data_IF_410304471788
#
_entry.id   IF_410304471788
#
_cell.length_a   1.000
_cell.length_b   1.000
_cell.length_c   1.000
_cell.angle_alpha   90.00
_cell.angle_beta   90.00
_cell.angle_gamma   90.00
#
_symmetry.space_group_name_H-M   'P 1'
#
loop_
_entity.id
_entity.type
_entity.pdbx_description
1 polymer ?
#
# COMPACT_ATOMS: atom_id res chain seq x y z
N UNK A 1 38.82 -10.30 38.78
CA UNK A 1 40.01 -11.03 37.95
C UNK A 1 39.40 -11.30 36.49
N UNK A 2 39.75 -10.47 35.09
CA UNK A 2 39.68 -9.84 34.22
C UNK A 2 39.25 -10.77 32.92
N UNK A 3 39.42 -10.54 31.75
CA UNK A 3 39.64 -9.74 31.22
C UNK A 3 38.89 -9.36 29.75
N UNK A 4 38.62 -8.15 29.20
CA UNK A 4 38.64 -8.28 27.58
C UNK A 4 37.09 -8.65 27.07
N UNK A 5 36.63 -7.97 25.70
CA UNK A 5 37.06 -7.06 24.73
C UNK A 5 36.50 -5.85 24.10
N UNK A 6 36.63 -4.72 24.60
CA UNK A 6 36.54 -3.06 23.68
C UNK A 6 36.91 -3.74 22.27
N UNK A 7 35.96 -3.92 21.62
CA UNK A 7 36.68 -3.51 20.21
C UNK A 7 35.71 -1.79 19.56
N UNK A 8 36.83 -0.78 19.61
CA UNK A 8 36.60 0.02 18.07
C UNK A 8 35.53 0.78 18.30
N UNK A 9 36.16 2.15 18.65
CA UNK A 9 35.92 3.63 18.25
C UNK A 9 36.70 3.65 17.38
N UNK A 10 35.55 3.76 15.62
CA UNK A 10 36.59 4.62 14.89
C UNK A 10 35.29 5.74 14.95
N UNK A 11 36.29 6.89 14.70
CA UNK A 11 35.16 8.09 15.01
C UNK A 11 34.68 8.43 13.26
N UNK A 12 33.43 9.34 13.15
CA UNK A 12 33.09 9.90 12.09
C UNK A 12 31.57 10.37 11.87
N UNK A 13 31.43 11.32 13.12
CA UNK A 13 30.62 12.54 12.82
C UNK A 13 29.64 12.27 12.01
N UNK A 14 28.15 11.83 12.67
CA UNK A 14 26.93 11.59 12.28
C UNK A 14 25.59 11.40 13.09
N UNK A 15 25.78 11.97 14.48
CA UNK A 15 24.93 11.75 15.99
C UNK A 15 24.34 13.52 16.10
N UNK A 16 25.11 14.37 15.69
CA UNK A 16 24.77 15.80 16.38
C UNK A 16 23.31 16.10 15.85
N UNK A 17 23.07 15.64 14.49
CA UNK A 17 21.57 16.16 14.10
C UNK A 17 20.55 15.30 14.91
N UNK A 18 21.01 14.30 15.61
CA UNK A 18 19.73 13.33 16.11
C UNK A 18 19.43 13.86 17.25
N UNK A 19 20.23 14.29 17.96
CA UNK A 19 20.14 14.75 19.27
C UNK A 19 19.39 15.93 19.76
N UNK A 20 19.27 17.36 18.23
CA UNK A 20 19.02 18.33 19.62
C UNK A 20 17.00 18.87 18.63
N UNK A 21 16.54 17.91 17.74
CA UNK A 21 15.13 17.54 17.95
C UNK A 21 14.24 17.26 18.31
N UNK A 22 14.26 15.64 19.03
CA UNK A 22 13.84 14.84 20.11
C UNK A 22 13.92 14.40 21.27
N UNK A 23 13.43 15.50 22.14
CA UNK A 23 12.68 15.17 23.13
C UNK A 23 11.58 14.07 23.11
N UNK A 24 11.64 12.87 23.19
CA UNK A 24 10.69 12.23 22.82
C UNK A 24 11.08 10.34 22.23
N UNK A 25 10.05 9.96 23.52
CA UNK A 25 10.70 8.18 23.50
C UNK A 25 10.86 7.81 22.17
N UNK A 26 12.13 7.07 22.22
CA UNK A 26 12.72 5.85 21.44
C UNK A 26 11.87 5.62 20.40
N UNK A 27 11.96 5.58 19.22
CA UNK A 27 11.16 4.92 17.93
C UNK A 27 11.27 3.09 18.14
N UNK A 28 10.80 2.54 18.64
CA UNK A 28 11.01 0.97 18.65
C UNK A 28 10.20 0.16 17.15
N UNK A 29 11.25 -0.72 16.53
CA UNK A 29 10.74 -1.27 15.73
C UNK A 29 9.73 -2.46 16.20
N UNK A 30 8.94 -2.80 15.14
CA UNK A 30 8.11 -4.03 15.15
C UNK A 30 9.00 -5.03 16.09
N UNK A 31 9.36 -5.40 16.10
CA UNK A 31 10.65 -6.39 16.39
C UNK A 31 10.87 -6.07 17.83
N UNK A 32 10.97 -5.12 18.03
CA UNK A 32 11.40 -4.34 19.17
C UNK A 32 10.34 -4.70 20.71
N UNK A 33 9.07 -4.43 19.73
CA UNK A 33 7.77 -4.17 20.55
C UNK A 33 6.95 -5.65 21.13
N UNK A 34 7.34 -6.60 19.77
CA UNK A 34 7.10 -7.97 20.41
C UNK A 34 8.01 -8.99 21.42
N UNK A 35 9.35 -8.21 21.10
CA UNK A 35 10.78 -8.67 22.38
C UNK A 35 9.91 -8.07 23.68
N UNK A 36 9.41 -7.19 23.72
CA UNK A 36 8.95 -5.92 25.16
C UNK A 36 7.97 -6.59 25.52
N UNK A 37 7.07 -7.66 24.65
CA UNK A 37 5.95 -8.32 25.22
C UNK A 37 5.92 -9.47 25.65
N UNK A 38 7.14 -10.28 24.95
CA UNK A 38 7.59 -11.62 25.67
C UNK A 38 7.96 -11.60 26.83
N UNK A 39 9.19 -10.25 27.23
CA UNK A 39 9.63 -10.11 28.70
C UNK A 39 8.44 -10.02 29.24
N UNK A 40 7.14 -8.95 29.25
CA UNK A 40 5.49 -9.62 29.92
C UNK A 40 4.91 -10.40 30.02
N UNK A 41 5.66 -11.74 29.24
CA UNK A 41 4.68 -12.55 29.29
C UNK A 41 3.51 -12.57 28.75
N UNK A 42 3.39 -11.86 27.83
CA UNK A 42 2.10 -11.64 26.77
C UNK A 42 2.33 -12.24 25.15
N UNK A 43 3.43 -12.73 25.55
CA UNK A 43 3.42 -13.77 23.70
C UNK A 43 4.80 -14.52 24.10
N UNK A 44 5.19 -15.42 23.53
CA UNK A 44 5.94 -16.60 23.41
C UNK A 44 7.15 -16.41 22.22
N UNK A 45 8.22 -17.39 22.15
CA UNK A 45 9.16 -17.11 21.57
C UNK A 45 8.43 -17.14 20.52
N UNK A 46 7.61 -18.87 19.96
CA UNK A 46 7.03 -18.87 18.68
C UNK A 46 5.54 -17.85 18.45
N UNK A 47 5.18 -16.78 19.06
CA UNK A 47 3.97 -16.01 18.53
C UNK A 47 4.97 -15.06 18.10
N UNK A 48 6.22 -14.96 18.88
CA UNK A 48 6.90 -14.04 18.11
C UNK A 48 7.42 -14.20 16.27
N UNK A 49 7.99 -15.57 16.26
CA UNK A 49 7.97 -15.75 15.01
C UNK A 49 6.66 -16.36 14.02
N UNK A 50 5.60 -16.39 14.42
CA UNK A 50 4.51 -16.54 13.90
C UNK A 50 3.85 -15.29 13.49
N UNK A 51 4.05 -14.33 14.02
CA UNK A 51 3.68 -12.61 13.99
C UNK A 51 4.64 -12.11 12.63
N UNK A 52 6.02 -12.48 12.71
CA UNK A 52 7.03 -11.50 11.98
C UNK A 52 6.72 -12.30 11.06
N UNK A 53 6.65 -13.65 10.71
CA UNK A 53 6.16 -13.93 9.12
C UNK A 53 4.93 -13.34 8.53
N UNK A 54 3.83 -13.74 9.45
CA UNK A 54 2.82 -12.83 9.04
C UNK A 54 2.84 -11.82 8.43
N UNK A 55 3.33 -10.85 9.14
CA UNK A 55 3.04 -9.44 8.95
C UNK A 55 4.59 -9.44 7.90
N UNK A 56 5.66 -10.09 7.27
CA UNK A 56 6.32 -9.50 6.18
C UNK A 56 5.95 -11.11 4.94
N UNK A 57 4.76 -11.93 5.32
CA UNK A 57 4.39 -12.22 3.69
C UNK A 57 3.44 -11.17 3.76
N UNK A 58 2.17 -11.35 4.12
CA UNK A 58 1.32 -10.17 3.94
C UNK A 58 1.88 -8.70 3.12
N UNK A 59 2.50 -8.16 3.95
CA UNK A 59 2.75 -7.15 3.97
C UNK A 59 3.71 -6.92 2.49
N UNK A 60 4.44 -7.57 1.73
CA UNK A 60 5.48 -7.98 0.94
C UNK A 60 4.74 -8.17 -0.34
N UNK A 61 4.03 -9.41 -0.54
CA UNK A 61 3.62 -9.60 -1.72
C UNK A 61 2.31 -8.68 -2.56
N UNK A 62 1.22 -8.66 -1.50
CA UNK A 62 0.29 -7.74 -2.00
C UNK A 62 1.05 -5.98 -2.06
N UNK A 63 1.52 -5.44 -1.35
CA UNK A 63 1.99 -4.01 -1.68
C UNK A 63 3.04 -4.14 -3.19
N UNK A 64 3.85 -4.96 -3.64
CA UNK A 64 4.69 -5.04 -4.66
C UNK A 64 3.40 -5.32 -5.91
N UNK A 65 2.37 -6.21 -5.74
CA UNK A 65 1.76 -6.20 -6.43
C UNK A 65 0.79 -4.69 -7.29
N UNK A 66 0.60 -4.40 -5.72
CA UNK A 66 -0.05 -3.21 -5.57
C UNK A 66 0.72 -1.84 -6.77
N UNK A 67 1.84 -1.57 -5.96
CA UNK A 67 2.97 -1.11 -6.71
C UNK A 67 3.52 -1.32 -8.24
N UNK A 68 3.43 -2.69 -8.56
CA UNK A 68 3.66 -3.01 -9.89
C UNK A 68 2.68 -2.30 -10.79
N UNK A 69 1.11 -2.68 -10.36
CA UNK A 69 -0.07 -2.15 -11.23
C UNK A 69 0.22 -1.14 -11.07
N UNK A 70 0.27 0.26 -10.11
CA UNK A 70 0.79 1.79 -9.81
C UNK A 70 1.10 1.75 -11.18
N UNK A 71 2.63 1.69 -11.51
CA UNK A 71 3.33 1.91 -12.15
C UNK A 71 3.30 1.86 -13.97
N UNK A 72 2.70 0.72 -14.28
CA UNK A 72 1.97 0.02 -15.47
C UNK A 72 0.61 1.76 -15.55
N UNK A 73 -0.06 1.85 -14.75
CA UNK A 73 -1.02 2.56 -15.09
C UNK A 73 -0.49 4.10 -14.87
N UNK A 74 0.44 4.25 -14.00
CA UNK A 74 1.00 5.77 -13.98
C UNK A 74 1.58 6.04 -15.95
N UNK A 75 2.50 4.85 -16.33
CA UNK A 75 3.22 5.16 -17.81
C UNK A 75 2.03 5.22 -19.28
N UNK A 76 0.94 4.20 -18.57
CA UNK A 76 -0.08 4.43 -19.60
C UNK A 76 -0.95 5.65 -19.46
N UNK A 77 -0.98 6.67 -18.48
CA UNK A 77 -1.55 7.47 -17.94
C UNK A 77 -1.01 8.73 -17.96
N UNK A 78 -0.63 9.38 -19.02
CA UNK A 78 0.44 10.50 -18.80
C UNK A 78 0.45 11.63 -18.29
N UNK A 79 -0.61 12.12 -18.84
CA UNK A 79 -1.47 13.53 -17.69
C UNK A 79 -2.00 13.22 -16.72
N UNK A 80 -1.76 11.76 -16.36
CA UNK A 80 -2.26 11.70 -14.63
C UNK A 80 -0.87 11.33 -13.91
N UNK A 81 0.41 11.32 -14.73
CA UNK A 81 1.35 11.05 -14.34
C UNK A 81 2.19 12.66 -14.23
N UNK A 82 1.63 13.45 -15.29
CA UNK A 82 2.12 14.90 -14.98
C UNK A 82 1.49 15.79 -14.15
N UNK A 83 0.14 14.93 -13.70
CA UNK A 83 -0.51 15.88 -12.49
C UNK A 83 -0.20 15.43 -11.14
N UNK A 84 0.43 14.35 -11.00
CA UNK A 84 1.53 13.47 -9.80
C UNK A 84 2.72 14.62 -9.71
N UNK A 85 3.04 14.93 -10.65
CA UNK A 85 4.61 14.95 -11.01
C UNK A 85 4.44 16.97 -10.39
N UNK A 86 3.51 17.48 -10.66
CA UNK A 86 2.90 19.18 -9.78
C UNK A 86 2.85 18.79 -8.71
N UNK A 87 1.78 18.05 -8.25
CA UNK A 87 1.55 18.06 -6.88
C UNK A 87 2.47 17.93 -6.01
N UNK A 88 3.62 16.88 -6.43
CA UNK A 88 4.81 16.58 -5.74
C UNK A 88 5.98 18.01 -6.04
N UNK A 89 5.63 18.90 -7.15
CA UNK A 89 6.99 19.68 -7.45
C UNK A 89 5.94 20.79 -6.41
N UNK A 90 4.61 21.44 -6.39
CA UNK A 90 4.30 22.01 -5.18
C UNK A 90 5.14 21.77 -3.59
N UNK A 91 4.55 20.09 -3.53
CA UNK A 91 5.29 19.77 -1.88
C UNK A 91 6.52 20.03 -1.76
N UNK A 92 7.85 19.59 -2.49
CA UNK A 92 9.02 18.70 -2.76
C UNK A 92 10.00 20.48 -2.99
N UNK A 93 9.11 21.63 -3.95
CA UNK A 93 9.94 22.61 -4.65
C UNK A 93 11.02 22.18 -5.40
N UNK A 94 12.52 22.75 -5.02
CA UNK A 94 14.15 22.31 -5.77
C UNK A 94 14.32 21.78 -4.95
N UNK A 95 13.77 21.09 -3.75
CA UNK A 95 14.63 20.38 -2.75
C UNK A 95 14.60 18.84 -2.80
N UNK A 96 15.97 18.09 -3.25
CA UNK A 96 16.00 17.26 -3.14
C UNK A 96 16.00 16.78 -1.71
N UNK A 97 15.97 16.75 -0.37
CA UNK A 97 15.56 16.23 0.72
C UNK A 97 14.70 14.85 0.93
N UNK A 98 15.17 14.37 1.77
CA UNK A 98 14.20 12.91 1.72
C UNK A 98 12.42 13.18 2.04
N UNK A 99 12.12 12.25 1.63
CA UNK A 99 10.28 12.46 2.12
C UNK A 99 10.03 12.04 3.53
N UNK A 100 9.18 13.06 4.13
CA UNK A 100 8.51 13.40 5.54
C UNK A 100 7.46 12.73 5.83
N UNK A 101 7.18 12.39 6.58
CA UNK A 101 5.67 11.86 7.15
C UNK A 101 4.36 12.86 6.87
N UNK A 102 4.85 14.27 6.74
CA UNK A 102 3.70 15.43 6.66
C UNK A 102 4.02 15.56 5.21
N UNK A 103 4.90 15.20 4.31
CA UNK A 103 5.02 15.30 2.63
C UNK A 103 3.95 14.11 2.45
N UNK A 104 3.73 13.41 2.98
CA UNK A 104 3.21 11.64 2.42
C UNK A 104 1.50 12.36 2.49
N UNK A 105 1.22 12.71 4.02
CA UNK A 105 -0.33 13.96 3.80
C UNK A 105 -0.49 14.37 3.36
N UNK A 106 0.43 15.42 2.57
CA UNK A 106 0.19 16.44 1.24
C UNK A 106 0.02 15.57 -0.22
N UNK A 107 0.46 14.84 -0.36
CA UNK A 107 0.49 14.26 -1.48
C UNK A 107 -1.24 13.49 -1.56
N UNK A 108 -2.19 14.36 -1.84
CA UNK A 108 -3.54 14.34 -2.32
C UNK A 108 -4.39 13.49 -3.31
N UNK A 109 -3.39 13.73 -4.15
CA UNK A 109 -3.77 13.31 -5.84
C UNK A 109 -3.10 12.08 -6.27
N UNK A 110 -2.12 12.22 -5.50
CA UNK A 110 -1.43 10.77 -5.50
C UNK A 110 -1.73 9.83 -4.97
N UNK A 111 -2.65 9.97 -3.55
CA UNK A 111 -3.56 9.34 -2.56
C UNK A 111 -4.57 8.96 -3.88
N UNK A 112 -5.16 9.72 -4.31
CA UNK A 112 -6.41 9.23 -5.14
C UNK A 112 -5.88 8.43 -6.26
N UNK A 113 -4.69 8.74 -6.99
CA UNK A 113 -4.37 7.82 -7.89
C UNK A 113 -4.13 6.12 -7.57
N UNK A 114 -3.43 6.20 -6.15
CA UNK A 114 -3.17 4.77 -5.89
C UNK A 114 -4.30 4.38 -5.54
N UNK A 115 -5.60 4.55 -4.95
CA UNK A 115 -6.35 4.25 -4.46
C UNK A 115 -7.69 3.53 -5.55
N UNK A 116 -7.19 4.59 -6.47
CA UNK A 116 -7.83 4.12 -8.08
C UNK A 116 -7.18 2.87 -8.90
N UNK A 117 -6.13 2.48 -8.67
CA UNK A 117 -5.01 1.70 -9.00
C UNK A 117 -5.40 0.44 -8.32
N UNK A 118 -5.81 0.52 -7.12
CA UNK A 118 -6.15 -0.80 -6.00
C UNK A 118 -7.65 -0.84 -6.70
N UNK A 119 -8.43 0.07 -6.77
CA UNK A 119 -10.12 -0.19 -7.11
C UNK A 119 -9.72 -1.41 -8.52
N UNK A 120 -8.35 -0.93 -9.89
CA UNK A 120 -8.90 -1.76 -10.55
C UNK A 120 -8.08 -2.89 -10.51
N UNK A 121 -7.15 -3.09 -9.70
CA UNK A 121 -6.13 -3.78 -9.87
C UNK A 121 -5.51 -4.30 -7.92
N UNK A 122 -6.61 -4.52 -7.46
CA UNK A 122 -6.77 -5.18 -5.81
C UNK A 122 -5.39 -6.22 -6.08
N UNK A 123 -4.49 -5.92 -5.12
CA UNK A 123 -3.94 -6.89 -5.06
C UNK A 123 -4.51 -8.80 -4.41
N UNK A 124 -5.28 -8.45 -3.39
CA UNK A 124 -6.26 -9.93 -3.29
C UNK A 124 -7.82 -9.33 -3.74
N UNK A 125 -7.71 -10.20 -5.18
CA UNK A 125 -9.01 -10.04 -5.76
C UNK A 125 -10.30 -10.42 -5.20
N UNK A 126 -10.20 -11.72 -4.11
CA UNK A 126 -11.52 -12.06 -3.05
C UNK A 126 -11.03 -12.31 -2.22
N UNK A 127 -11.96 -12.19 -0.88
CA UNK A 127 -11.71 -12.86 0.54
C UNK A 127 -13.34 -13.49 0.77
N UNK A 128 -12.94 -14.40 1.21
CA UNK A 128 -14.14 -15.87 2.30
C UNK A 128 -14.11 -15.37 3.41
N UNK A 129 -15.52 -16.00 3.81
CA UNK A 129 -15.90 -16.59 5.12
C UNK A 129 -16.43 -17.64 5.82
N UNK A 130 -16.16 -18.43 6.05
CA UNK A 130 -17.14 -19.20 6.84
C UNK A 130 -18.46 -18.82 7.84
N UNK A 131 -19.61 -19.01 7.22
CA UNK A 131 -20.91 -18.49 7.95
C UNK A 131 -20.90 -19.34 9.38
N UNK A 132 -20.65 -19.13 10.34
CA UNK A 132 -21.09 -19.93 11.67
C UNK A 132 -21.99 -19.68 12.62
N UNK A 133 -23.47 -19.28 11.98
CA UNK A 133 -24.53 -19.12 12.36
C UNK A 133 -25.28 -18.65 11.04
N UNK A 134 -26.45 -19.08 11.37
CA UNK A 134 -27.81 -18.37 10.11
C UNK A 134 -27.68 -16.98 10.31
N UNK A 135 -27.56 -17.16 8.64
CA UNK A 135 -27.54 -15.39 8.25
C UNK A 135 -28.79 -14.95 7.61
N UNK A 136 -29.29 -14.40 7.72
CA UNK A 136 -30.42 -13.83 6.52
C UNK A 136 -29.97 -12.71 6.37
N UNK A 137 -29.49 -12.99 4.50
CA UNK A 137 -29.27 -11.39 3.93
C UNK A 137 -30.73 -11.24 2.96
N UNK A 138 -30.51 -10.21 2.48
CA UNK A 138 -31.96 -9.00 1.53
C UNK A 138 -33.01 -10.54 1.40
N UNK A 139 -33.06 -11.37 0.65
CA UNK A 139 -34.02 -12.35 0.00
C UNK A 139 -33.33 -13.39 0.37
N UNK A 140 -32.31 -14.08 1.03
CA UNK A 140 -32.07 -15.00 1.35
C UNK A 140 -31.61 -15.42 2.36
N UNK A 141 -31.53 -17.01 3.26
CA UNK A 141 -31.23 -17.10 4.51
C UNK A 141 -29.89 -18.23 4.05
N UNK A 142 -28.92 -18.08 4.24
CA UNK A 142 -27.47 -18.50 4.16
C UNK A 142 -27.32 -19.24 5.41
N UNK A 143 -27.05 -21.13 5.30
CA UNK A 143 -27.09 -21.86 6.55
C UNK A 143 -25.46 -21.47 7.02
N UNK A 144 -25.75 -22.23 8.34
CA UNK A 144 -24.16 -22.39 8.67
C UNK A 144 -23.45 -23.63 8.18
N UNK A 145 -21.99 -22.89 8.56
CA UNK A 145 -20.76 -23.74 7.86
C UNK A 145 -21.39 -23.42 6.12
N UNK A 146 -21.79 -22.41 5.24
CA UNK A 146 -21.79 -21.98 4.05
C UNK A 146 -20.19 -21.03 3.89
N UNK A 147 -19.22 -21.23 2.81
CA UNK A 147 -18.13 -20.17 2.69
C UNK A 147 -18.93 -19.26 1.78
N UNK A 148 -19.07 -18.06 2.38
CA UNK A 148 -19.40 -17.05 1.26
C UNK A 148 -18.28 -16.21 0.57
N UNK A 149 -17.70 -15.79 -0.56
CA UNK A 149 -16.85 -15.43 -1.09
C UNK A 149 -17.49 -14.02 -1.28
N UNK A 150 -16.47 -12.70 -1.45
CA UNK A 150 -16.91 -11.68 -2.01
C UNK A 150 -15.66 -11.44 -3.04
N UNK A 151 -16.36 -10.95 -4.06
CA UNK A 151 -15.13 -11.15 -5.27
C UNK A 151 -15.33 -9.57 -5.33
N UNK A 152 -14.07 -9.00 -4.84
CA UNK A 152 -13.52 -7.73 -4.30
C UNK A 152 -13.44 -6.66 -6.45
N UNK A 153 -12.66 -8.08 -6.75
CA UNK A 153 -12.04 -7.37 -7.82
C UNK A 153 -13.45 -6.72 -9.03
N UNK A 154 -14.60 -7.78 -8.24
CA UNK A 154 -16.01 -7.51 -9.70
C UNK A 154 -16.64 -6.73 -9.13
N UNK A 155 -17.03 -6.49 -7.55
CA UNK A 155 -17.53 -5.41 -6.84
C UNK A 155 -16.72 -3.98 -7.30
N UNK A 156 -15.68 -3.79 -7.48
CA UNK A 156 -15.11 -2.74 -7.81
C UNK A 156 -15.06 -2.18 -9.23
N UNK A 157 -15.81 -3.39 -10.17
CA UNK A 157 -15.99 -3.14 -11.01
C UNK A 157 -17.72 -2.75 -12.10
N UNK A 158 -18.38 -2.56 -10.75
CA UNK A 158 -19.69 -2.59 -10.77
C UNK A 158 -20.35 -1.30 -11.07
N UNK A 159 -20.61 -1.19 -12.39
CA UNK A 159 -21.19 0.08 -12.86
C UNK A 159 -22.27 1.10 -11.90
N UNK A 160 -23.03 0.23 -11.44
CA UNK A 160 -24.12 1.15 -10.34
C UNK A 160 -23.50 1.30 -9.13
N UNK A 161 -22.19 1.31 -8.43
CA UNK A 161 -21.04 1.41 -7.79
C UNK A 161 -19.78 2.57 -8.21
N UNK A 162 -19.90 2.28 -9.43
CA UNK A 162 -18.49 3.43 -10.50
C UNK A 162 -19.04 3.16 -11.48
N UNK A 163 -19.42 4.25 -12.12
CA UNK A 163 -19.85 4.35 -13.30
C UNK A 163 -18.59 4.99 -14.33
N UNK A 164 -18.69 4.08 -15.83
CA UNK A 164 -17.36 3.56 -16.56
C UNK A 164 -15.94 3.08 -15.65
N UNK A 165 -16.41 1.89 -15.42
CA UNK A 165 -16.07 1.24 -14.37
C UNK A 165 -14.90 0.74 -14.89
N UNK A 166 -14.24 0.35 -15.81
CA UNK A 166 -12.87 0.62 -16.91
C UNK A 166 -12.17 1.40 -17.32
N UNK A 167 -12.34 2.90 -16.97
CA UNK A 167 -11.71 3.74 -17.01
C UNK A 167 -11.28 4.13 -15.85
N UNK A 168 -9.97 4.60 -15.94
CA UNK A 168 -8.87 4.63 -14.64
C UNK A 168 -9.34 6.77 -14.28
N UNK A 169 -9.78 6.79 -13.19
CA UNK A 169 -10.39 7.70 -12.65
C UNK A 169 -10.29 8.49 -11.52
N UNK A 170 -8.85 8.97 -10.82
CA UNK A 170 -8.72 9.57 -9.53
C UNK A 170 -9.90 10.30 -9.25
N UNK A 171 -10.31 10.71 -9.42
CA UNK A 171 -11.76 11.87 -9.00
C UNK A 171 -12.47 11.37 -8.60
N UNK A 172 -12.83 10.01 -8.30
CA UNK A 172 -13.88 8.78 -8.10
C UNK A 172 -13.54 8.80 -6.58
N UNK A 173 -12.00 9.57 -6.06
CA UNK A 173 -12.01 9.41 -4.48
C UNK A 173 -11.84 11.16 -3.97
N UNK A 174 -12.48 11.78 -4.94
CA UNK A 174 -12.71 13.06 -4.46
C UNK A 174 -13.42 12.99 -3.22
N UNK A 175 -13.17 13.52 -2.19
CA UNK A 175 -14.18 13.55 -0.76
C UNK A 175 -16.15 13.82 -1.58
N UNK A 176 -16.68 14.59 -2.08
CA UNK A 176 -17.46 14.69 -2.70
C UNK A 176 -18.15 13.17 -3.32
N UNK A 177 -17.15 12.35 -3.98
CA UNK A 177 -17.86 11.59 -4.51
C UNK A 177 -17.32 10.30 -3.44
N UNK A 178 -17.07 10.12 -2.45
CA UNK A 178 -16.70 9.30 -1.84
C UNK A 178 -17.58 9.04 -0.43
N UNK A 179 -18.27 10.81 -0.43
CA UNK A 179 -19.63 10.73 0.69
C UNK A 179 -20.40 10.43 -0.06
N UNK A 180 -20.83 9.91 -1.64
CA UNK A 180 -22.14 9.47 -1.52
C UNK A 180 -22.02 7.99 -2.27
N UNK A 181 -20.71 7.58 -2.00
CA UNK A 181 -20.82 5.67 -2.41
C UNK A 181 -21.09 5.57 -0.96
N UNK A 182 -21.30 4.13 -1.04
CA UNK A 182 -21.53 3.16 0.02
C UNK A 182 -20.33 2.86 0.32
N UNK A 183 -20.25 2.71 1.94
CA UNK A 183 -19.22 2.20 2.87
C UNK A 183 -18.22 0.95 2.31
N UNK A 184 -19.53 -0.01 1.76
CA UNK A 184 -18.29 -1.58 1.79
C UNK A 184 -18.20 -1.20 0.01
N UNK A 185 -18.72 -0.22 -0.80
CA UNK A 185 -18.45 -0.82 -2.10
C UNK A 185 -16.65 0.03 -2.75
N UNK A 186 -15.85 0.26 -1.55
CA UNK A 186 -14.82 0.21 -2.05
C UNK A 186 -13.90 -0.35 -1.01
N UNK A 187 -13.34 -1.90 -1.05
CA UNK A 187 -12.51 -2.30 -0.12
C UNK A 187 -11.55 -3.45 -0.16
N UNK A 188 -10.51 -2.29 -1.27
CA UNK A 188 -9.39 -3.51 -1.64
C UNK A 188 -8.70 -3.63 -0.23
N UNK A 189 -8.65 -3.25 0.79
CA UNK A 189 -8.39 -3.68 2.16
C UNK A 189 -8.95 -4.63 3.18
N UNK A 190 -9.70 -5.16 2.64
CA UNK A 190 -10.85 -5.70 2.82
C UNK A 190 -11.95 -4.17 4.12
N UNK A 191 -12.82 -4.85 4.50
CA UNK A 191 -13.76 -3.83 5.54
C UNK A 191 -13.97 -4.70 7.00
N UNK A 192 -14.63 -3.69 7.99
CA UNK A 192 -14.96 -4.43 9.47
C UNK A 192 -13.80 -4.53 9.94
N UNK A 193 -14.56 -5.33 11.46
CA UNK A 193 -13.54 -6.29 12.46
C UNK A 193 -12.17 -6.45 11.86
N UNK A 194 -12.19 -7.02 10.71
CA UNK A 194 -11.11 -7.92 9.85
C UNK A 194 -10.65 -7.28 8.86
N UNK A 195 -10.48 -5.89 8.84
CA UNK A 195 -9.95 -5.75 7.84
C UNK A 195 -8.31 -5.22 8.14
N UNK A 196 -7.27 -5.06 6.79
CA UNK A 196 -6.23 -4.93 6.82
C UNK A 196 -5.97 -3.97 7.76
N UNK A 197 -4.80 -4.61 8.93
CA UNK A 197 -4.13 -3.96 10.16
C UNK A 197 -3.11 -3.17 9.24
N UNK A 198 -2.35 -3.62 7.85
CA UNK A 198 -1.44 -2.79 7.50
C UNK A 198 -2.09 -1.85 6.68
N UNK A 199 -3.36 -1.29 6.36
CA UNK A 199 -3.42 -0.49 5.57
C UNK A 199 -2.52 1.13 5.56
N UNK A 200 -2.69 1.47 6.70
CA UNK A 200 -1.72 2.96 6.75
C UNK A 200 -0.47 3.02 6.30
N UNK A 201 0.13 1.87 6.83
CA UNK A 201 1.57 1.36 6.60
C UNK A 201 1.76 1.00 4.62
N UNK A 202 0.64 0.33 4.38
CA UNK A 202 0.79 0.22 2.85
C UNK A 202 1.11 1.18 2.04
N UNK A 203 -0.19 2.20 2.21
CA UNK A 203 -0.57 3.35 1.39
C UNK A 203 0.49 4.35 1.80
N UNK A 204 1.61 4.45 2.86
CA UNK A 204 2.30 5.54 3.01
C UNK A 204 3.53 4.31 2.68
N UNK A 205 3.99 3.29 2.28
CA UNK A 205 4.77 2.97 1.34
C UNK A 205 4.98 3.06 -0.01
N UNK A 206 3.32 3.20 -0.65
CA UNK A 206 3.26 2.96 -1.87
C UNK A 206 2.91 4.73 -2.18
N UNK A 207 3.35 5.86 -1.23
CA UNK A 207 2.95 6.54 -1.60
C UNK A 207 4.55 7.54 -1.86
N UNK A 208 5.19 6.65 -0.99
CA UNK A 208 6.81 7.21 -0.37
C UNK A 208 7.26 6.53 -1.73
N UNK A 209 7.26 5.20 -2.49
CA UNK A 209 7.61 4.90 -3.39
C UNK A 209 7.69 5.78 -4.65
N UNK A 210 6.35 5.63 -4.94
CA UNK A 210 6.16 6.49 -6.06
C UNK A 210 6.60 7.22 -6.54
N UNK A 211 6.12 8.41 -5.27
CA UNK A 211 6.56 9.70 -5.34
C UNK A 211 8.42 10.28 -5.21
N UNK A 212 9.22 8.47 -5.01
CA UNK A 212 10.28 8.66 -5.23
C UNK A 212 10.86 8.73 -6.65
N UNK A 213 10.04 7.65 -7.15
CA UNK A 213 9.97 7.22 -8.80
C UNK A 213 10.00 8.26 -9.59
N UNK A 214 8.51 9.35 -9.18
CA UNK A 214 8.09 9.69 -10.72
C UNK A 214 8.95 11.01 -10.47
N UNK A 215 9.66 11.64 -9.27
CA UNK A 215 10.51 12.77 -9.21
C UNK A 215 12.00 12.54 -9.70
N UNK A 216 12.40 11.32 -9.88
CA UNK A 216 13.63 11.19 -10.87
C UNK A 216 13.51 10.35 -11.68
N UNK A 217 12.40 9.58 -11.87
CA UNK A 217 12.25 9.82 -13.57
C UNK A 217 10.66 9.63 -13.97
N UNK A 218 10.76 9.90 -15.15
CA UNK A 218 9.22 9.57 -16.46
C UNK A 218 9.28 8.05 -16.51
N UNK A 219 7.78 7.49 -16.65
CA UNK A 219 7.94 5.96 -16.95
C UNK A 219 6.86 6.42 -18.25
N UNK A 220 7.47 5.26 -19.16
CA UNK A 220 6.81 5.35 -20.40
C UNK A 220 6.47 3.85 -20.27
N UNK A 221 5.18 3.12 -20.92
CA UNK A 221 4.43 2.22 -21.29
C UNK A 221 5.31 1.37 -22.01
N UNK A 222 5.92 0.16 -21.57
CA UNK A 222 6.03 -0.91 -22.41
C UNK A 222 5.18 -2.13 -22.67
N UNK A 223 4.03 -2.76 -21.33
CA UNK A 223 3.28 -3.21 -21.25
C UNK A 223 2.39 -2.16 -21.11
N UNK A 224 0.98 -2.66 -21.91
CA UNK A 224 -0.36 -1.88 -22.39
C UNK A 224 -1.45 -2.43 -21.10
N UNK A 225 -2.07 -2.14 -20.24
CA UNK A 225 -3.06 -2.31 -19.68
C UNK A 225 -4.25 -3.41 -20.61
N UNK A 226 -4.05 -3.42 -22.09
CA UNK A 226 -4.80 -4.63 -22.81
C UNK A 226 -3.96 -5.93 -22.71
N UNK A 227 -2.46 -5.77 -22.67
CA UNK A 227 -1.67 -6.80 -22.78
C UNK A 227 -1.86 -7.79 -21.29
N UNK A 228 -2.60 -7.15 -19.92
CA UNK A 228 -2.57 -7.88 -18.88
C UNK A 228 -3.21 -8.91 -19.08
N UNK A 229 -2.91 -10.11 -18.67
CA UNK A 229 -3.80 -11.73 -18.38
C UNK A 229 -3.38 -11.98 -17.21
N UNK A 230 -4.54 -12.36 -16.39
CA UNK A 230 -4.87 -12.61 -15.34
C UNK A 230 -4.61 -13.74 -14.45
N UNK A 231 -3.55 -14.38 -13.71
CA UNK A 231 -3.76 -16.04 -13.31
C UNK A 231 -4.40 -16.19 -11.66
N UNK A 232 -5.07 -17.29 -11.18
CA UNK A 232 -5.29 -17.60 -10.17
C UNK A 232 -4.20 -17.52 -8.97
N UNK A 233 -3.97 -17.04 -8.31
CA UNK A 233 -3.43 -17.08 -7.32
C UNK A 233 -3.75 -16.47 -5.85
N UNK A 234 -3.56 -15.96 -5.51
CA UNK A 234 -3.74 -15.94 -3.97
C UNK A 234 -3.38 -14.13 -3.61
N UNK A 235 -2.63 -13.76 -4.48
CA UNK A 235 -2.08 -12.37 -4.82
C UNK A 235 -2.49 -12.09 -6.42
N UNK A 236 -2.76 -10.92 -6.50
CA UNK A 236 -3.45 -11.06 -8.31
C UNK A 236 -2.29 -10.46 -8.90
N UNK A 237 -1.93 -11.79 -9.84
CA UNK A 237 -0.83 -11.98 -10.62
C UNK A 237 -0.88 -11.65 -11.96
N UNK A 238 -0.22 -10.72 -12.86
CA UNK A 238 0.21 -11.21 -14.86
C UNK A 238 0.44 -12.35 -14.69
N UNK A 239 0.16 -13.36 -15.64
CA UNK A 239 1.09 -14.36 -16.63
C UNK A 239 2.10 -14.27 -17.01
N UNK A 240 2.51 -12.86 -17.41
CA UNK A 240 3.39 -13.04 -18.19
C UNK A 240 4.28 -11.70 -17.31
N UNK A 241 5.84 -11.47 -17.69
CA UNK A 241 6.54 -9.82 -17.14
C UNK A 241 5.67 -9.04 -17.29
N UNK A 242 5.55 -7.55 -16.46
CA UNK A 242 5.24 -6.40 -16.34
C UNK A 242 6.57 -6.10 -16.84
N UNK A 243 6.59 -4.81 -17.53
CA UNK A 243 7.44 -3.78 -18.63
C UNK A 243 6.91 -2.76 -18.28
N UNK A 244 8.13 -1.63 -17.68
CA UNK A 244 7.93 -0.02 -17.86
C UNK A 244 9.21 0.30 -17.67
N UNK A 245 9.37 0.99 -18.98
CA UNK A 245 10.91 1.99 -19.05
C UNK A 245 10.70 3.24 -18.32
N UNK A 246 11.63 3.73 -17.59
CA UNK A 246 12.36 4.26 -17.03
C UNK A 246 13.06 5.75 -17.26
N UNK A 247 12.99 6.76 -17.82
CA UNK A 247 13.57 7.90 -18.18
C UNK A 247 13.95 8.40 -17.59
N UNK A 248 15.72 8.78 -16.70
CA UNK A 248 16.26 9.55 -15.99
C UNK A 248 15.37 11.10 -16.49
N UNK A 249 14.35 12.19 -15.29
CA UNK A 249 14.56 13.77 -15.66
C UNK A 249 15.62 14.33 -15.67
N UNK A 250 16.05 15.50 -16.44
CA UNK A 250 17.06 16.40 -16.43
C UNK A 250 17.23 16.94 -15.19
N UNK A 251 15.77 17.43 -14.34
CA UNK A 251 15.89 18.00 -13.35
C UNK A 251 14.83 17.16 -12.57
N UNK A 252 15.81 16.51 -11.63
CA UNK A 252 15.60 15.37 -10.55
C UNK A 252 14.63 16.66 -9.04
N UNK A 253 13.79 16.81 -8.81
CA UNK A 253 12.69 17.20 -7.50
C UNK A 253 12.79 16.55 -6.74
#
# INVERSE_FOLDING_TARGET
>A
MGNGINLVNETGDKDDYESEIYGKKKRTAMLDLLISAEQEGLIDNAGIEEEVDTFMFEGHDTTASGLTYCLILFANYPEIQDNILTELKEIFGETKRATRIEDLNAMRYLDRCIKESLRLYPPIPFISRQINEEVQLSNYTVPTGTICNIHIYDLHRRENLFPNPSVFDPDRFLPENMAKRHCYAYIPFSAGPRNCIGQKFAMMQMKLFVSEILRNFKLIPVTRRSDLKFQADIVLRNSEPVYVKFEKREIAI
#
